data_IF_444117265723
#
_entry.id   IF_444117265723
#
_cell.length_a   1.000
_cell.length_b   1.000
_cell.length_c   1.000
_cell.angle_alpha   90.00
_cell.angle_beta   90.00
_cell.angle_gamma   90.00
#
_symmetry.space_group_name_H-M   'P 1'
#
loop_
_entity.id
_entity.type
_entity.pdbx_description
1 polymer ?
#
# COMPACT_ATOMS: atom_id res chain seq x y z
N UNK A 1 69.03 -0.74 13.34
CA UNK A 1 69.75 -0.72 11.45
C UNK A 1 68.45 -1.48 10.94
N UNK A 2 67.71 -0.05 10.18
CA UNK A 2 66.29 0.08 8.96
C UNK A 2 65.16 -0.96 9.84
N UNK A 3 63.74 -0.41 9.54
CA UNK A 3 63.14 0.98 9.96
C UNK A 3 62.42 0.76 8.52
N UNK A 4 60.72 0.59 9.58
CA UNK A 4 59.31 1.26 8.98
C UNK A 4 59.16 0.03 7.98
N UNK A 5 58.28 -0.78 7.73
CA UNK A 5 56.55 -1.29 8.64
C UNK A 5 55.78 -0.50 7.36
N UNK A 6 54.31 -0.98 7.08
CA UNK A 6 53.73 -0.52 6.70
C UNK A 6 53.20 -1.04 5.45
N UNK A 7 52.01 -1.38 4.23
CA UNK A 7 50.80 -1.65 4.49
C UNK A 7 50.39 -1.82 3.00
N UNK A 8 49.19 -2.34 2.16
CA UNK A 8 48.25 -2.08 1.61
C UNK A 8 49.14 -2.19 -0.37
N UNK A 9 49.17 -3.30 -0.69
CA UNK A 9 49.06 -3.33 -2.50
C UNK A 9 47.48 -2.97 -2.66
N UNK A 10 47.05 -1.94 -2.67
CA UNK A 10 45.47 -1.44 -3.71
C UNK A 10 46.10 -0.07 -3.63
N UNK A 11 45.53 0.18 -5.37
CA UNK A 11 45.26 1.67 -6.28
C UNK A 11 46.41 1.74 -6.61
N UNK A 12 46.56 1.94 -8.27
CA UNK A 12 46.83 2.85 -9.21
C UNK A 12 46.01 2.03 -10.59
N UNK A 13 45.14 2.76 -11.17
CA UNK A 13 45.17 3.70 -11.53
C UNK A 13 43.42 3.98 -12.28
N UNK A 14 42.80 5.02 -11.05
CA UNK A 14 41.34 5.61 -12.01
C UNK A 14 41.48 6.72 -12.76
N UNK A 15 41.80 6.22 -14.16
CA UNK A 15 40.81 8.13 -14.68
C UNK A 15 40.75 7.71 -16.25
N UNK A 16 39.90 7.03 -17.01
CA UNK A 16 38.94 7.72 -17.97
C UNK A 16 38.25 8.30 -18.32
N UNK A 17 37.64 9.49 -17.44
CA UNK A 17 36.55 10.43 -17.04
C UNK A 17 36.46 11.03 -18.80
N UNK A 18 35.74 10.59 -19.47
CA UNK A 18 35.05 11.23 -20.36
C UNK A 18 33.16 11.19 -19.77
N UNK A 19 33.27 12.14 -19.40
CA UNK A 19 31.67 12.67 -19.50
C UNK A 19 30.73 12.12 -19.72
N UNK A 20 30.17 11.53 -18.31
CA UNK A 20 28.68 10.23 -18.43
C UNK A 20 27.67 11.66 -17.97
N UNK A 21 27.36 12.48 -18.22
CA UNK A 21 26.43 12.87 -17.76
C UNK A 21 25.62 13.84 -18.58
N UNK A 22 24.62 12.33 -18.74
CA UNK A 22 23.30 12.03 -20.11
C UNK A 22 23.08 10.91 -20.28
N UNK A 23 23.53 10.27 -20.27
CA UNK A 23 23.13 8.62 -20.58
C UNK A 23 22.45 7.08 -19.75
N UNK A 24 22.57 7.90 -18.54
CA UNK A 24 21.89 7.14 -17.18
C UNK A 24 20.47 7.52 -17.30
N UNK A 25 20.03 8.58 -17.11
CA UNK A 25 18.45 8.50 -16.83
C UNK A 25 17.51 8.32 -18.14
N UNK A 26 17.96 8.37 -19.29
CA UNK A 26 17.39 8.14 -20.50
C UNK A 26 17.47 6.32 -20.47
N UNK A 27 18.57 5.75 -19.81
CA UNK A 27 18.20 4.35 -19.90
C UNK A 27 17.19 3.82 -18.87
N UNK A 28 17.35 4.53 -17.79
CA UNK A 28 16.14 4.03 -16.67
C UNK A 28 14.57 4.32 -17.09
N UNK A 29 14.25 5.26 -17.78
CA UNK A 29 13.05 5.20 -18.61
C UNK A 29 12.39 4.37 -19.69
N UNK A 30 13.85 3.92 -20.26
CA UNK A 30 13.57 2.94 -21.55
C UNK A 30 12.77 1.57 -20.56
N UNK A 31 14.22 1.36 -19.80
CA UNK A 31 13.40 0.06 -18.84
C UNK A 31 12.66 0.20 -18.16
N UNK A 32 11.68 1.29 -17.31
CA UNK A 32 10.90 1.31 -16.94
C UNK A 32 9.47 1.46 -17.55
N UNK A 33 9.41 1.53 -18.97
CA UNK A 33 8.24 1.12 -20.11
C UNK A 33 8.31 -0.24 -20.12
N UNK A 34 9.82 -0.68 -20.62
CA UNK A 34 9.84 -2.42 -20.48
C UNK A 34 9.32 -3.16 -19.57
N UNK A 35 9.49 -2.60 -18.30
CA UNK A 35 8.92 -3.70 -16.89
C UNK A 35 7.40 -3.11 -16.92
N UNK A 36 6.97 -1.60 -16.70
CA UNK A 36 5.90 -1.71 -17.05
C UNK A 36 4.65 -2.70 -18.03
N UNK A 37 5.18 -2.60 -19.28
CA UNK A 37 4.48 -3.42 -20.06
C UNK A 37 4.78 -4.64 -20.30
N UNK A 38 5.64 -5.09 -19.53
CA UNK A 38 5.98 -6.97 -19.21
C UNK A 38 4.62 -7.25 -17.35
N UNK A 39 4.72 -6.01 -16.84
CA UNK A 39 4.08 -6.48 -15.78
C UNK A 39 2.47 -6.28 -15.97
N UNK A 40 1.61 -5.65 -17.41
CA UNK A 40 0.66 -5.20 -17.77
C UNK A 40 0.25 -6.51 -18.41
N UNK A 41 -1.08 -6.60 -18.46
CA UNK A 41 -2.22 -7.93 -19.32
C UNK A 41 -2.59 -6.90 -20.04
N UNK A 42 -2.35 -6.98 -21.47
CA UNK A 42 -3.17 -6.20 -22.46
C UNK A 42 -3.81 -7.52 -23.43
N UNK A 43 -5.29 -7.64 -23.12
CA UNK A 43 -5.70 -8.15 -23.71
C UNK A 43 -6.43 -8.26 -25.41
N UNK A 44 -5.89 -7.05 -25.37
CA UNK A 44 -6.00 -6.63 -27.09
C UNK A 44 -4.80 -5.73 -27.84
N UNK A 45 -3.87 -6.26 -27.23
CA UNK A 45 -2.35 -5.98 -28.07
C UNK A 45 -2.72 -4.54 -28.43
N UNK A 46 -3.10 -3.50 -27.49
CA UNK A 46 -2.87 -1.81 -28.04
C UNK A 46 -1.67 -1.40 -27.89
N UNK A 47 -0.83 -1.76 -27.10
CA UNK A 47 0.38 -1.30 -27.10
C UNK A 47 1.22 -1.95 -28.21
N UNK A 48 1.03 -2.74 -28.32
CA UNK A 48 1.93 -3.87 -29.29
C UNK A 48 1.24 -3.78 -30.67
N UNK A 49 0.25 -3.26 -30.91
CA UNK A 49 -0.41 -3.43 -32.58
C UNK A 49 -0.90 -1.62 -33.23
N UNK A 50 -0.86 -0.69 -32.46
CA UNK A 50 -1.66 0.61 -32.56
C UNK A 50 -0.54 1.70 -33.95
N UNK A 51 -1.01 2.06 -33.83
CA UNK A 51 -0.09 3.69 -35.13
C UNK A 51 1.35 3.91 -33.33
N UNK A 52 2.47 4.15 -33.30
CA UNK A 52 2.67 4.29 -32.10
C UNK A 52 2.89 3.40 -31.30
N UNK A 53 3.33 2.06 -31.53
CA UNK A 53 3.28 1.33 -30.76
C UNK A 53 4.66 1.34 -29.97
N UNK A 54 4.46 0.44 -28.57
CA UNK A 54 5.95 0.15 -27.62
C UNK A 54 6.99 -0.62 -27.99
N UNK A 55 7.61 -0.09 -29.13
CA UNK A 55 8.26 -1.21 -29.61
C UNK A 55 10.24 -1.13 -29.04
N UNK A 56 10.96 -1.88 -28.37
CA UNK A 56 11.76 -1.82 -27.98
C UNK A 56 13.20 -2.44 -28.75
N UNK A 57 13.08 -2.50 -29.69
CA UNK A 57 14.22 -3.06 -30.75
C UNK A 57 14.77 -2.36 -31.26
N UNK A 58 14.56 -1.00 -31.83
CA UNK A 58 15.45 -0.15 -32.55
C UNK A 58 15.25 0.94 -31.52
N UNK A 59 15.70 1.16 -30.36
CA UNK A 59 15.54 2.25 -29.59
C UNK A 59 17.07 3.24 -29.80
N UNK A 60 17.28 4.48 -30.38
CA UNK A 60 18.26 5.24 -30.39
C UNK A 60 17.92 6.21 -29.62
N UNK A 61 18.74 6.80 -29.57
CA UNK A 61 19.22 7.81 -28.27
C UNK A 61 18.76 9.16 -28.05
N UNK A 62 17.89 9.40 -29.63
CA UNK A 62 16.75 10.32 -29.60
C UNK A 62 15.61 10.66 -29.71
N UNK A 63 15.00 10.40 -28.15
CA UNK A 63 13.40 10.20 -28.00
C UNK A 63 12.13 8.88 -28.49
N UNK A 64 12.54 7.85 -28.78
CA UNK A 64 12.22 6.96 -29.79
C UNK A 64 10.86 6.54 -28.32
N UNK A 65 11.30 6.68 -27.02
CA UNK A 65 9.90 6.35 -26.47
C UNK A 65 8.94 7.54 -25.92
N UNK A 66 8.87 8.60 -26.72
CA UNK A 66 8.34 9.52 -26.42
C UNK A 66 7.31 9.72 -27.69
N UNK A 67 7.70 9.04 -28.85
CA UNK A 67 6.48 8.27 -29.51
C UNK A 67 6.08 7.65 -29.20
N UNK A 68 5.82 6.69 -28.31
CA UNK A 68 4.79 5.97 -27.86
C UNK A 68 3.26 6.32 -27.38
N UNK A 69 2.46 5.74 -27.35
CA UNK A 69 0.90 5.57 -27.14
C UNK A 69 1.27 5.78 -25.54
N UNK A 70 0.00 6.99 -25.31
CA UNK A 70 0.27 7.51 -23.86
C UNK A 70 1.60 7.74 -23.38
N UNK A 71 2.85 8.16 -23.65
CA UNK A 71 3.81 8.86 -23.54
C UNK A 71 3.88 9.85 -24.23
N UNK A 72 4.60 10.95 -23.14
CA UNK A 72 4.77 12.55 -22.98
C UNK A 72 6.17 12.96 -22.22
N UNK A 73 7.21 13.08 -23.00
CA UNK A 73 8.25 13.64 -22.50
C UNK A 73 8.68 15.03 -21.77
N UNK A 74 9.49 15.23 -21.05
CA UNK A 74 9.99 16.53 -20.89
C UNK A 74 10.68 17.37 -22.37
N UNK A 75 11.52 16.19 -22.88
CA UNK A 75 11.77 16.96 -24.25
C UNK A 75 11.57 15.74 -25.35
N UNK A 76 10.84 16.10 -26.48
CA UNK A 76 10.81 15.18 -27.70
C UNK A 76 12.43 14.70 -27.68
N UNK A 77 13.26 14.98 -27.98
CA UNK A 77 14.47 13.98 -28.25
C UNK A 77 15.29 13.62 -26.92
N UNK A 78 14.18 13.45 -25.91
CA UNK A 78 15.18 12.92 -24.33
C UNK A 78 14.16 11.89 -24.05
N UNK A 79 14.64 10.41 -23.70
CA UNK A 79 13.95 9.45 -23.47
C UNK A 79 13.24 9.78 -21.92
N UNK A 80 12.79 10.73 -21.71
CA UNK A 80 12.35 11.45 -20.22
C UNK A 80 11.16 11.53 -19.98
N UNK A 81 10.70 10.72 -19.50
CA UNK A 81 8.78 10.44 -19.06
C UNK A 81 8.36 11.79 -18.02
N UNK A 82 7.59 12.36 -18.81
CA UNK A 82 6.75 13.24 -17.85
C UNK A 82 5.68 13.20 -17.39
N UNK A 83 5.15 12.16 -18.43
CA UNK A 83 3.97 11.83 -18.13
C UNK A 83 3.54 10.53 -18.77
N UNK A 84 2.60 9.31 -18.09
CA UNK A 84 2.06 8.60 -18.76
C UNK A 84 0.54 8.09 -18.62
N UNK A 85 -0.67 8.49 -20.01
CA UNK A 85 -1.29 8.41 -20.52
C UNK A 85 -2.19 7.18 -20.71
N UNK A 86 -2.25 6.17 -19.89
CA UNK A 86 -2.69 4.95 -20.33
C UNK A 86 -4.42 4.61 -19.78
N UNK A 87 -5.12 5.54 -20.00
CA UNK A 87 -6.13 5.93 -19.81
C UNK A 87 -7.41 4.89 -20.64
N UNK A 88 -8.52 4.36 -20.10
CA UNK A 88 -9.70 4.01 -21.29
C UNK A 88 -8.69 2.86 -22.48
N UNK A 89 -7.36 1.86 -21.86
CA UNK A 89 -7.39 1.03 -23.43
C UNK A 89 -7.48 -0.01 -22.68
N UNK A 90 -8.48 -0.44 -21.65
CA UNK A 90 -9.16 -2.20 -21.46
C UNK A 90 -8.10 -2.74 -20.78
N UNK A 91 -7.05 -2.32 -19.90
CA UNK A 91 -5.70 -2.65 -19.72
C UNK A 91 -5.97 -3.45 -18.55
N UNK A 92 -5.50 -4.89 -18.04
CA UNK A 92 -6.02 -5.10 -16.55
C UNK A 92 -4.99 -5.89 -16.29
N UNK A 93 -4.68 -6.29 -15.09
CA UNK A 93 -3.91 -6.60 -14.04
C UNK A 93 -3.41 -6.04 -12.65
N UNK A 94 -2.46 -6.37 -12.31
CA UNK A 94 -2.31 -5.45 -10.93
C UNK A 94 -1.92 -4.31 -10.85
N UNK A 95 -1.39 -3.37 -10.14
CA UNK A 95 -0.94 -2.00 -10.12
C UNK A 95 0.42 -2.38 -11.09
N UNK A 96 1.34 -1.95 -11.75
CA UNK A 96 2.09 -1.95 -12.83
C UNK A 96 3.14 -1.62 -12.19
N UNK A 97 4.59 -2.48 -12.56
CA UNK A 97 5.87 -2.44 -11.77
C UNK A 97 7.14 -1.89 -13.03
N UNK A 98 7.49 -1.15 -12.38
CA UNK A 98 8.88 -0.24 -12.81
C UNK A 98 8.74 1.01 -12.96
N UNK A 99 7.72 1.35 -12.33
CA UNK A 99 7.37 2.94 -12.35
C UNK A 99 8.49 3.56 -11.74
N UNK A 100 8.95 2.84 -10.41
CA UNK A 100 10.20 3.48 -9.70
C UNK A 100 11.36 3.46 -10.69
N UNK A 101 11.02 3.39 -12.16
CA UNK A 101 12.36 3.88 -12.84
C UNK A 101 12.24 5.31 -13.73
N UNK A 102 10.99 5.16 -13.87
CA UNK A 102 10.51 6.43 -14.43
C UNK A 102 10.69 7.77 -13.34
N UNK A 103 11.82 8.08 -13.07
CA UNK A 103 12.14 8.70 -11.83
C UNK A 103 11.57 10.40 -12.06
N UNK A 104 11.48 10.82 -13.05
CA UNK A 104 11.05 12.26 -13.72
C UNK A 104 9.40 12.39 -13.72
N UNK A 105 8.83 11.71 -13.68
CA UNK A 105 7.55 10.85 -14.18
C UNK A 105 6.42 11.94 -13.00
N UNK A 106 5.63 12.85 -13.96
CA UNK A 106 4.80 13.83 -12.81
C UNK A 106 3.64 13.70 -13.27
N UNK A 107 3.16 12.66 -13.58
CA UNK A 107 1.70 12.60 -14.17
C UNK A 107 1.58 10.97 -14.38
N UNK A 108 0.76 10.30 -13.68
CA UNK A 108 0.39 9.08 -14.11
C UNK A 108 -1.19 8.89 -14.42
N UNK A 109 -1.91 9.02 -15.04
CA UNK A 109 -3.21 8.24 -15.29
C UNK A 109 -3.34 6.93 -15.72
N UNK A 110 -4.20 5.84 -15.42
CA UNK A 110 -4.44 4.94 -15.45
C UNK A 110 -6.13 4.75 -15.45
N UNK A 111 -6.53 5.52 -15.77
CA UNK A 111 -7.94 5.43 -15.48
C UNK A 111 -9.37 4.71 -16.58
N UNK A 112 -10.01 4.26 -16.10
CA UNK A 112 -10.74 3.71 -17.13
C UNK A 112 -10.48 2.42 -17.55
N UNK A 113 -9.24 1.68 -16.97
CA UNK A 113 -8.65 0.11 -17.09
C UNK A 113 -9.55 -0.91 -16.35
N UNK A 114 -9.35 -2.38 -16.30
CA UNK A 114 -9.81 -3.19 -15.65
C UNK A 114 -8.14 -3.76 -15.08
N UNK A 115 -7.45 -2.64 -14.16
CA UNK A 115 -6.78 -2.90 -13.33
C UNK A 115 -7.20 -3.49 -11.81
N UNK A 116 -6.75 -4.42 -10.78
CA UNK A 116 -7.16 -4.90 -9.58
C UNK A 116 -6.13 -5.65 -9.00
N UNK A 117 -6.38 -5.66 -7.66
CA UNK A 117 -5.36 -6.00 -6.50
C UNK A 117 -5.07 -4.62 -5.85
N UNK A 118 -4.62 -4.65 -4.69
CA UNK A 118 -4.18 -3.07 -3.60
C UNK A 118 -2.74 -2.50 -4.73
N UNK A 119 -3.18 -1.42 -4.42
CA UNK A 119 -1.89 -0.01 -4.18
C UNK A 119 -0.61 -0.61 -3.58
N UNK A 120 0.74 -0.63 -4.55
CA UNK A 120 1.48 -1.00 -3.78
C UNK A 120 1.88 -0.09 -2.15
N UNK A 121 2.27 -0.90 -1.33
CA UNK A 121 2.36 0.23 -0.06
C UNK A 121 3.22 1.17 0.51
N UNK A 122 4.73 1.45 -0.67
CA UNK A 122 5.38 2.44 -0.86
C UNK A 122 5.32 2.92 -2.20
N UNK A 123 4.32 3.22 -2.56
CA UNK A 123 3.84 4.35 -3.57
C UNK A 123 4.25 5.39 -4.00
N UNK A 124 4.86 5.89 -2.84
CA UNK A 124 5.40 7.87 -2.44
C UNK A 124 6.63 7.38 -3.22
N UNK A 125 7.71 6.27 -2.91
CA UNK A 125 8.95 6.10 -3.25
C UNK A 125 9.20 5.84 -4.30
N UNK A 126 7.87 4.86 -4.81
CA UNK A 126 8.33 4.58 -6.48
C UNK A 126 7.94 5.69 -7.51
N UNK A 127 7.42 6.66 -7.09
CA UNK A 127 6.91 8.05 -7.80
C UNK A 127 7.02 9.47 -7.04
N UNK A 128 7.93 10.03 -6.45
CA UNK A 128 8.30 10.87 -5.62
C UNK A 128 7.71 11.90 -6.17
N UNK A 129 7.32 12.35 -7.71
CA UNK A 129 7.18 13.70 -7.60
C UNK A 129 6.00 13.61 -8.59
N UNK A 130 5.04 12.70 -8.53
CA UNK A 130 3.83 12.79 -9.78
C UNK A 130 2.88 13.63 -8.64
N UNK A 131 2.33 14.39 -9.34
CA UNK A 131 1.10 15.53 -9.29
C UNK A 131 0.51 15.16 -9.59
N UNK A 132 -0.16 14.54 -10.34
CA UNK A 132 -1.46 13.68 -10.76
C UNK A 132 -1.60 12.71 -10.86
N UNK A 133 -2.59 11.87 -9.83
CA UNK A 133 -2.71 10.43 -10.23
C UNK A 133 -4.40 10.52 -10.33
N UNK A 134 -4.71 9.40 -11.63
CA UNK A 134 -5.65 9.10 -11.77
C UNK A 134 -5.66 7.21 -11.91
N UNK A 135 -6.12 7.02 -10.86
CA UNK A 135 -6.48 5.41 -10.92
C UNK A 135 -7.94 5.22 -10.81
N UNK A 136 -9.03 6.30 -11.35
CA UNK A 136 -10.41 6.45 -11.13
C UNK A 136 -11.22 4.70 -12.24
N UNK A 137 -12.46 4.75 -12.24
CA UNK A 137 -12.68 3.29 -12.62
C UNK A 137 -11.98 2.37 -13.07
N UNK A 138 -11.66 1.80 -12.44
CA UNK A 138 -10.39 0.45 -11.94
C UNK A 138 -11.19 -0.95 -11.02
N UNK A 139 -10.91 -1.93 -10.65
CA UNK A 139 -11.03 -2.72 -9.67
C UNK A 139 -9.94 -2.78 -8.47
N UNK A 140 -9.49 -1.37 -8.46
CA UNK A 140 -8.32 -1.65 -7.24
C UNK A 140 -9.25 -1.92 -6.12
N UNK A 141 -8.32 -2.65 -4.94
CA UNK A 141 -8.79 -3.10 -4.09
C UNK A 141 -7.66 -3.06 -2.82
N UNK A 142 -8.30 -3.57 -1.69
CA UNK A 142 -7.60 -3.27 -0.55
C UNK A 142 -7.77 -1.87 0.03
N UNK A 143 -6.70 -1.41 1.15
CA UNK A 143 -6.45 -0.23 1.88
C UNK A 143 -6.15 0.94 1.20
N UNK A 144 -6.44 1.95 0.99
CA UNK A 144 -5.16 3.28 0.50
C UNK A 144 -3.95 3.32 1.16
N UNK A 145 -2.97 3.33 0.77
CA UNK A 145 -1.65 3.09 1.09
C UNK A 145 -1.64 4.33 2.43
N UNK A 146 -0.91 4.55 3.25
CA UNK A 146 -0.57 5.77 4.15
C UNK A 146 0.90 6.62 3.44
N UNK A 147 1.60 5.59 2.71
CA UNK A 147 2.37 6.33 1.68
C UNK A 147 1.95 7.66 0.19
N UNK A 148 0.87 7.14 -0.19
CA UNK A 148 -0.08 8.20 -0.71
C UNK A 148 0.34 9.63 -0.18
N UNK A 149 0.12 9.76 1.14
CA UNK A 149 0.36 10.84 1.93
C UNK A 149 1.59 11.49 2.06
N UNK A 150 2.45 11.12 1.14
CA UNK A 150 3.92 10.95 1.80
C UNK A 150 4.27 11.74 0.20
N UNK A 151 3.19 12.09 -1.00
CA UNK A 151 3.75 12.29 -2.20
C UNK A 151 3.71 13.98 -1.90
N UNK A 152 4.79 14.70 -1.70
CA UNK A 152 4.40 16.17 -1.54
C UNK A 152 4.00 17.04 -2.55
N UNK A 153 4.16 16.49 -3.70
CA UNK A 153 3.67 17.42 -5.08
C UNK A 153 2.36 17.24 -5.30
N UNK A 154 1.67 16.26 -5.07
CA UNK A 154 0.40 15.63 -5.28
C UNK A 154 -0.33 16.68 -5.17
N UNK A 155 -1.44 16.90 -6.54
CA UNK A 155 -1.96 18.00 -6.59
C UNK A 155 -3.89 17.70 -6.42
N UNK A 156 -3.72 16.22 -7.54
CA UNK A 156 -4.74 15.81 -8.10
C UNK A 156 -4.57 14.24 -7.94
N UNK A 157 -5.33 13.65 -6.58
CA UNK A 157 -5.78 12.25 -6.86
C UNK A 157 -6.70 12.15 -6.83
N UNK A 158 -7.65 11.00 -7.65
CA UNK A 158 -8.54 10.21 -8.26
C UNK A 158 -8.70 9.06 -8.21
N UNK A 159 -9.33 8.32 -7.20
CA UNK A 159 -9.36 6.57 -6.43
C UNK A 159 -11.19 6.72 -6.91
N UNK A 160 -12.18 7.35 -7.74
CA UNK A 160 -13.13 7.20 -7.48
C UNK A 160 -13.82 5.81 -8.71
N UNK A 161 -14.65 4.83 -8.16
CA UNK A 161 -15.01 3.91 -8.93
C UNK A 161 -13.90 2.72 -8.66
N UNK A 162 -13.96 2.34 -7.47
CA UNK A 162 -12.91 1.01 -7.01
C UNK A 162 -13.35 0.23 -6.34
N UNK A 163 -12.45 -0.73 -5.69
CA UNK A 163 -13.05 -1.60 -4.84
C UNK A 163 -12.14 -1.40 -3.16
N UNK A 164 -11.77 -0.09 -2.94
CA UNK A 164 -10.22 0.04 -1.80
C UNK A 164 -11.65 0.25 -0.91
N UNK A 165 -11.00 -0.50 0.34
CA UNK A 165 -11.64 -0.66 1.70
C UNK A 165 -10.59 0.26 2.54
N UNK A 166 -11.08 -0.02 4.23
CA UNK A 166 -10.48 0.75 5.18
C UNK A 166 -10.69 2.06 5.53
N UNK A 167 -10.02 2.57 6.60
CA UNK A 167 -10.11 4.04 6.66
C UNK A 167 -9.27 5.06 5.32
N UNK A 168 -9.71 6.29 5.39
CA UNK A 168 -9.01 6.74 4.57
C UNK A 168 -7.59 6.95 5.55
N UNK A 169 -6.40 7.55 5.06
CA UNK A 169 -5.73 7.61 5.70
C UNK A 169 -5.69 9.24 5.73
N UNK A 170 -5.06 9.74 7.42
CA UNK A 170 -4.98 10.80 7.81
C UNK A 170 -4.02 12.10 6.87
N UNK A 171 -4.19 13.20 6.27
CA UNK A 171 -3.60 13.51 5.21
C UNK A 171 -2.96 14.64 6.04
N UNK A 172 -1.49 15.02 5.19
CA UNK A 172 -0.65 15.73 5.02
C UNK A 172 -0.22 16.30 3.50
N UNK A 173 -1.31 16.60 2.96
CA UNK A 173 -1.20 16.90 1.26
C UNK A 173 -1.43 18.20 1.56
N UNK A 174 -0.68 19.51 1.95
CA UNK A 174 -1.10 20.73 1.56
C UNK A 174 -1.39 21.65 0.13
N UNK A 175 -0.65 20.72 -0.63
CA UNK A 175 -1.12 21.05 -2.11
C UNK A 175 -2.19 20.12 -3.00
N UNK A 176 -3.07 19.75 -1.91
CA UNK A 176 -4.22 18.67 -3.04
C UNK A 176 -5.37 19.90 -2.95
N UNK A 177 -5.43 19.44 -4.07
CA UNK A 177 -6.22 20.79 -5.08
C UNK A 177 -7.73 19.96 -5.51
N UNK A 178 -7.88 18.73 -5.93
CA UNK A 178 -8.51 18.29 -6.33
C UNK A 178 -8.02 16.29 -5.63
N UNK A 179 -9.82 15.91 -4.96
CA UNK A 179 -9.26 14.79 -3.94
C UNK A 179 -10.65 13.87 -4.57
N UNK A 180 -11.02 12.78 -5.06
CA UNK A 180 -11.97 12.23 -5.17
C UNK A 180 -11.96 10.30 -4.67
N UNK A 181 -12.85 10.07 -4.01
CA UNK A 181 -12.88 8.67 -3.69
C UNK A 181 -14.33 7.85 -3.11
N UNK A 182 -15.04 8.74 -4.23
CA UNK A 182 -16.23 8.12 -4.54
C UNK A 182 -16.79 7.32 -4.72
N UNK A 183 -17.48 6.48 -4.54
CA UNK A 183 -17.97 5.13 -5.35
C UNK A 183 -17.21 3.80 -4.99
N UNK A 184 -16.38 3.70 -3.66
CA UNK A 184 -15.90 2.69 -3.28
C UNK A 184 -16.25 1.98 -2.04
N UNK A 185 -15.34 0.92 -1.05
CA UNK A 185 -16.23 0.16 -0.08
C UNK A 185 -15.41 1.09 1.20
N UNK A 186 -15.13 2.34 0.99
CA UNK A 186 -14.20 2.76 2.45
C UNK A 186 -15.36 2.70 3.68
N UNK A 187 -14.77 2.91 4.99
CA UNK A 187 -15.60 3.28 6.38
C UNK A 187 -14.18 3.78 6.61
N UNK A 188 -15.35 4.44 8.13
CA UNK A 188 -14.80 4.90 9.12
C UNK A 188 -15.32 6.51 9.09
N UNK A 189 -14.39 7.96 9.93
CA UNK A 189 -14.62 9.37 9.89
C UNK A 189 -13.57 9.91 8.91
N UNK A 190 -14.38 10.31 8.04
CA UNK A 190 -13.90 11.41 6.96
C UNK A 190 -12.99 12.36 8.17
N UNK A 191 -11.28 12.67 7.29
CA UNK A 191 -10.26 12.69 7.98
C UNK A 191 -10.19 14.28 7.85
N UNK A 192 -10.12 15.32 9.08
CA UNK A 192 -10.32 16.49 9.08
C UNK A 192 -9.93 17.56 7.91
N UNK A 193 -8.87 17.31 7.65
CA UNK A 193 -7.80 17.56 6.51
C UNK A 193 -8.75 17.57 5.08
N UNK A 194 -9.48 16.69 5.06
CA UNK A 194 -10.09 16.47 3.52
C UNK A 194 -11.80 17.16 3.53
N UNK A 195 -12.31 17.28 4.91
CA UNK A 195 -13.27 18.01 5.05
C UNK A 195 -13.62 19.60 4.04
N UNK A 196 -12.89 20.14 3.49
CA UNK A 196 -12.75 21.11 2.62
C UNK A 196 -13.58 20.61 1.39
N UNK A 197 -13.19 19.56 0.90
CA UNK A 197 -13.58 18.67 -0.46
C UNK A 197 -15.22 18.33 -0.62
N UNK A 198 -15.78 18.83 -1.60
CA UNK A 198 -17.33 18.62 -1.93
C UNK A 198 -17.54 17.11 -1.29
N UNK A 199 -19.05 17.18 -0.91
CA UNK A 199 -19.35 16.09 -0.37
C UNK A 199 -19.67 14.66 -1.45
N UNK A 200 -19.89 15.24 -2.78
CA UNK A 200 -19.70 14.54 -3.51
C UNK A 200 -18.36 13.49 -3.77
N UNK A 201 -17.77 13.86 -3.49
CA UNK A 201 -16.00 13.11 -3.46
C UNK A 201 -15.73 11.94 -2.43
N UNK A 202 -16.99 11.51 -1.79
CA UNK A 202 -17.00 10.68 -0.71
C UNK A 202 -18.20 9.87 -0.52
N UNK A 203 -18.70 10.61 -1.66
CA UNK A 203 -20.62 9.20 -1.81
C UNK A 203 -20.29 8.15 -2.24
N UNK A 204 -20.91 7.14 -2.27
CA UNK A 204 -21.32 5.85 -2.42
C UNK A 204 -20.05 5.23 -1.77
N UNK A 205 -19.70 5.61 -0.72
CA UNK A 205 -18.79 4.88 0.37
C UNK A 205 -20.00 4.54 1.77
N UNK A 206 -20.46 3.41 1.79
CA UNK A 206 -21.20 3.16 2.67
C UNK A 206 -20.97 3.31 4.46
N UNK A 207 -19.65 2.86 4.53
CA UNK A 207 -19.18 2.74 5.54
C UNK A 207 -18.54 4.31 6.16
N UNK A 208 -18.59 5.38 4.98
CA UNK A 208 -17.83 6.55 5.58
C UNK A 208 -18.89 7.43 6.51
N UNK A 209 -18.37 7.89 7.23
CA UNK A 209 -18.98 8.87 8.39
C UNK A 209 -18.42 10.23 8.66
N UNK A 210 -19.33 11.30 9.22
CA UNK A 210 -18.20 13.01 9.33
C UNK A 210 -18.51 13.68 8.68
N UNK A 211 -18.66 14.91 8.62
CA UNK A 211 -18.57 15.83 7.22
C UNK A 211 -17.21 15.60 6.32
N UNK A 212 -17.61 16.22 5.29
CA UNK A 212 -18.52 16.51 5.05
C UNK A 212 -20.01 15.72 4.83
N UNK A 213 -19.83 14.16 4.83
CA UNK A 213 -20.73 13.68 4.95
C UNK A 213 -22.28 13.96 6.08
N UNK A 214 -23.48 13.92 5.91
CA UNK A 214 -24.85 14.24 7.13
C UNK A 214 -24.38 12.77 8.02
N UNK A 215 -23.91 12.16 7.60
CA UNK A 215 -24.16 10.72 8.41
C UNK A 215 -23.30 10.73 10.13
N UNK A 216 -23.42 10.65 10.84
CA UNK A 216 -23.07 10.68 11.89
C UNK A 216 -22.26 9.77 12.31
N UNK A 217 -20.68 9.67 12.54
CA UNK A 217 -19.80 8.50 13.10
C UNK A 217 -20.70 7.86 14.57
N UNK A 218 -20.68 6.72 14.29
CA UNK A 218 -21.17 5.63 15.84
C UNK A 218 -19.82 6.12 16.77
N UNK A 219 -19.79 6.94 17.95
CA UNK A 219 -18.95 6.70 18.68
C UNK A 219 -18.76 5.29 19.09
N UNK A 220 -16.87 4.80 19.11
CA UNK A 220 -16.99 4.06 19.69
C UNK A 220 -17.14 4.36 21.20
N UNK A 221 -18.23 3.11 21.89
CA UNK A 221 -17.87 2.84 23.16
C UNK A 221 -16.05 2.19 23.36
N UNK A 222 -15.26 3.13 23.51
CA UNK A 222 -14.00 2.25 24.42
C UNK A 222 -14.89 1.98 25.84
N UNK A 223 -15.47 0.70 25.72
CA UNK A 223 -15.36 -0.21 27.23
C UNK A 223 -14.03 0.57 27.70
N UNK A 224 -13.75 1.24 28.44
CA UNK A 224 -12.31 1.22 29.72
C UNK A 224 -12.82 -0.14 30.32
N UNK A 225 -12.38 -1.36 30.25
CA UNK A 225 -12.18 -2.34 30.97
C UNK A 225 -10.99 -2.10 32.14
N UNK A 226 -11.73 -1.10 32.92
CA UNK A 226 -11.23 -1.01 34.14
C UNK A 226 -11.48 -1.99 34.79
N UNK A 227 -11.26 -3.35 34.35
CA UNK A 227 -11.04 -4.25 35.48
C UNK A 227 -10.44 -4.33 36.31
N UNK A 228 -10.45 -4.32 37.65
CA UNK A 228 -9.59 -4.07 38.55
C UNK A 228 -8.48 -5.21 38.65
N UNK A 229 -7.43 -4.70 38.24
CA UNK A 229 -5.56 -5.35 37.92
C UNK A 229 -5.17 -5.64 38.86
N UNK A 230 -5.97 -4.79 40.07
CA UNK A 230 -5.69 -4.99 41.14
C UNK A 230 -6.23 -5.94 42.25
N UNK A 231 -7.67 -6.34 42.19
CA UNK A 231 -7.99 -7.75 42.58
C UNK A 231 -7.93 -8.82 41.72
N UNK A 232 -7.40 -8.74 40.76
CA UNK A 232 -6.93 -10.32 39.91
C UNK A 232 -5.44 -10.36 40.20
N UNK A 233 -4.80 -9.65 40.24
CA UNK A 233 -3.50 -9.57 40.54
C UNK A 233 -3.08 -10.17 42.35
N UNK A 234 -4.33 -9.73 42.83
CA UNK A 234 -4.48 -10.17 44.55
C UNK A 234 -5.19 -11.49 44.47
N UNK A 235 -6.17 -11.83 43.64
CA UNK A 235 -6.89 -13.46 43.33
C UNK A 235 -5.69 -14.35 43.15
N UNK A 236 -4.81 -13.88 42.17
CA UNK A 236 -3.94 -14.82 41.67
C UNK A 236 -2.88 -14.85 42.92
N UNK A 237 -2.37 -14.24 43.43
CA UNK A 237 -1.43 -14.37 44.53
C UNK A 237 -2.02 -15.70 45.74
N UNK A 238 -3.77 -14.77 45.97
CA UNK A 238 -3.91 -16.17 46.76
C UNK A 238 -4.38 -17.77 46.24
N UNK A 239 -4.23 -17.64 45.01
CA UNK A 239 -4.74 -19.06 44.25
C UNK A 239 -3.05 -19.63 43.98
N UNK A 240 -2.18 -18.91 43.97
CA UNK A 240 -0.55 -19.68 44.12
C UNK A 240 -0.42 -19.69 45.16
N UNK A 241 -0.78 -19.15 46.70
CA UNK A 241 -0.39 -19.43 48.12
C UNK A 241 -1.19 -20.18 48.45
N UNK A 242 -2.66 -20.98 47.81
CA UNK A 242 -3.18 -22.04 47.90
C UNK A 242 -2.78 -23.44 47.34
N UNK A 243 -2.32 -23.06 46.01
CA UNK A 243 -1.84 -24.15 44.92
C UNK A 243 -0.27 -24.80 45.58
N UNK A 244 0.61 -24.04 46.36
CA UNK A 244 1.57 -24.63 47.11
C UNK A 244 1.46 -25.11 48.27
N UNK A 245 0.07 -25.54 48.73
CA UNK A 245 0.13 -26.58 49.60
C UNK A 245 -0.21 -27.73 49.24
N UNK A 246 -0.51 -28.07 48.20
CA UNK A 246 -1.50 -29.32 47.18
C UNK A 246 -0.34 -30.33 46.55
N UNK A 247 0.08 -31.26 47.04
CA UNK A 247 1.51 -32.16 46.51
C UNK A 247 1.30 -33.06 45.90
N UNK A 248 0.28 -32.88 44.55
CA UNK A 248 -0.36 -33.50 43.88
C UNK A 248 -0.45 -33.07 42.63
N UNK A 249 0.56 -33.76 41.21
CA UNK A 249 0.89 -33.02 40.16
C UNK A 249 0.02 -33.48 39.33
N UNK A 250 -1.45 -34.31 39.74
CA UNK A 250 -2.97 -33.78 38.84
C UNK A 250 -3.55 -33.28 38.94
N UNK A 251 -3.77 -32.33 39.78
CA UNK A 251 -4.12 -30.78 39.81
C UNK A 251 -4.09 -29.43 39.01
N UNK A 252 -2.58 -29.95 39.38
CA UNK A 252 -1.64 -28.52 38.37
C UNK A 252 -2.03 -28.46 37.26
N UNK A 253 -2.05 -29.78 36.52
CA UNK A 253 -2.48 -29.80 34.90
C UNK A 253 -4.03 -29.36 34.85
N UNK A 254 -4.74 -29.72 35.27
CA UNK A 254 -6.30 -29.53 35.62
C UNK A 254 -6.70 -27.45 35.32
N UNK A 255 -5.78 -27.13 36.54
CA UNK A 255 -5.97 -25.99 36.52
C UNK A 255 -4.96 -24.57 35.90
N UNK A 256 -3.68 -25.45 35.48
CA UNK A 256 -3.34 -24.57 33.91
C UNK A 256 -4.20 -24.36 32.83
N UNK A 257 -4.95 -25.52 32.11
CA UNK A 257 -5.72 -25.90 31.44
C UNK A 257 -7.23 -24.68 31.57
N UNK A 258 -7.69 -24.53 32.88
CA UNK A 258 -9.02 -23.72 33.09
C UNK A 258 -8.56 -22.17 33.17
N UNK A 259 -7.13 -21.87 33.51
CA UNK A 259 -7.02 -20.54 33.26
C UNK A 259 -6.39 -20.19 32.24
N UNK A 260 -5.67 -20.73 30.95
CA UNK A 260 -5.66 -20.59 29.58
C UNK A 260 -6.73 -20.53 29.11
N UNK A 261 -7.67 -21.73 28.91
CA UNK A 261 -8.96 -21.51 28.12
C UNK A 261 -10.13 -20.21 28.85
N UNK A 262 -9.83 -19.44 29.63
CA UNK A 262 -10.81 -18.46 30.54
C UNK A 262 -9.76 -17.17 29.41
N UNK A 263 -8.38 -17.33 29.33
CA UNK A 263 -8.07 -16.46 29.03
C UNK A 263 -8.27 -15.96 27.40
N UNK A 264 -7.95 -17.04 26.99
CA UNK A 264 -8.49 -17.36 25.30
C UNK A 264 -10.04 -16.75 25.00
N UNK A 265 -10.51 -17.17 25.79
CA UNK A 265 -11.74 -17.32 25.87
C UNK A 265 -12.65 -16.07 25.71
N UNK A 266 -12.03 -14.73 26.89
CA UNK A 266 -11.88 -13.66 27.24
C UNK A 266 -11.26 -12.25 25.67
N UNK A 267 -10.53 -13.03 25.61
CA UNK A 267 -9.18 -11.92 24.55
C UNK A 267 -10.08 -12.15 23.54
N UNK A 268 -10.24 -13.64 22.97
CA UNK A 268 -10.56 -13.70 21.25
C UNK A 268 -11.59 -14.59 21.30
N UNK A 269 -13.04 -13.61 21.48
CA UNK A 269 -13.98 -14.07 21.84
C UNK A 269 -14.86 -14.69 20.53
N UNK A 270 -14.65 -13.59 19.34
CA UNK A 270 -15.06 -13.98 17.87
C UNK A 270 -14.21 -14.99 17.14
N UNK A 271 -13.08 -16.05 17.50
CA UNK A 271 -12.50 -17.16 17.14
C UNK A 271 -13.00 -18.61 17.78
N UNK A 272 -14.14 -18.51 18.10
CA UNK A 272 -14.67 -19.85 18.66
C UNK A 272 -16.09 -19.57 18.33
N UNK A 273 -16.53 -19.66 17.16
CA UNK A 273 -18.15 -20.39 17.09
C UNK A 273 -18.38 -21.93 17.54
N UNK A 274 -18.89 -22.43 18.72
CA UNK A 274 -19.00 -23.83 18.99
C UNK A 274 -20.32 -24.25 17.78
N UNK A 275 -20.01 -25.16 17.66
CA UNK A 275 -20.85 -26.17 16.69
C UNK A 275 -21.05 -27.47 17.97
N UNK A 276 -22.18 -27.82 18.21
CA UNK A 276 -22.23 -28.97 18.67
C UNK A 276 -22.02 -28.99 20.46
N UNK A 277 -23.26 -29.71 21.38
CA UNK A 277 -23.33 -30.37 22.51
C UNK A 277 -22.19 -31.17 22.94
N UNK A 278 -21.37 -30.42 23.99
CA UNK A 278 -20.94 -31.27 25.18
C UNK A 278 -20.99 -32.89 25.36
N UNK A 279 -20.43 -33.39 24.92
CA UNK A 279 -19.94 -34.76 25.34
C UNK A 279 -18.69 -34.79 26.43
N UNK A 280 -18.44 -35.46 27.29
CA UNK A 280 -16.59 -35.72 28.22
C UNK A 280 -15.90 -36.21 27.56
N UNK A 281 -14.87 -35.74 27.48
CA UNK A 281 -13.39 -36.61 26.93
C UNK A 281 -13.22 -36.65 25.41
N UNK A 282 -13.06 -35.69 24.71
CA UNK A 282 -12.04 -35.57 23.47
C UNK A 282 -11.82 -34.09 23.34
N UNK A 283 -10.66 -33.96 23.32
CA UNK A 283 -10.52 -32.09 22.63
C UNK A 283 -9.90 -32.47 21.18
N UNK A 284 -10.59 -32.53 19.88
CA UNK A 284 -10.14 -32.27 18.66
C UNK A 284 -10.19 -30.87 18.34
N UNK A 285 -8.89 -30.44 18.04
CA UNK A 285 -8.49 -29.45 17.25
C UNK A 285 -8.62 -29.44 15.99
N UNK A 286 -9.67 -28.46 15.36
CA UNK A 286 -9.37 -28.48 14.16
C UNK A 286 -8.91 -27.49 13.53
N UNK A 287 -8.14 -27.40 12.79
CA UNK A 287 -7.13 -26.39 11.82
C UNK A 287 -8.11 -25.77 10.64
#
# INVERSE_FOLDING_TARGET
MHGYNKLVVWLLLLSSSSSYFGHGISASDVQCLKDLKQSLIDPNDILGKKSHRWNFTDIRDDGDICGFTGVECWNPNENRVLSLRLGNLGLEGPFPRGLELCTSMTTLDLSGNNFSGPLPEHISEQMPYVSFLDLSNNSFSGGIPASIMNMTYLNILALQHNQFTGEIPAINLSRLISFNVAKNSLFGPVPDSLQSFPTANFMGNPGLCGAPLDNKCKKRFRVRIHVRLVRIREMFVRIQKLLHRINDASIIGASAGFIFGFVVAFYFPHKFLFCGRFQPYTFRVCG
#
